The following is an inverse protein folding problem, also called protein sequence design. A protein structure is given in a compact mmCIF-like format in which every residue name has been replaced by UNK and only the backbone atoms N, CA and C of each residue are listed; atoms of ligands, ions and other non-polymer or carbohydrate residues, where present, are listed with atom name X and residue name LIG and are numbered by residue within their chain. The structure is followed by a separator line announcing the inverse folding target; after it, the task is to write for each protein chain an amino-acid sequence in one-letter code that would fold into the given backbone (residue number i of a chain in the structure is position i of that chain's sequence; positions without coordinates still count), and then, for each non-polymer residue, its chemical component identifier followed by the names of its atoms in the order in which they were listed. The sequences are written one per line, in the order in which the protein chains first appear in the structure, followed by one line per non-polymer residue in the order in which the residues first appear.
data_IF_741962436451
#
_entry.id   IF_741962436451
#
_cell.length_a   1.000
_cell.length_b   1.000
_cell.length_c   1.000
_cell.angle_alpha   90.00
_cell.angle_beta   90.00
_cell.angle_gamma   90.00
#
_symmetry.space_group_name_H-M   'P 1'
#
loop_
_entity.id
_entity.type
_entity.pdbx_description
1 polymer ?
#
# COMPACT_ATOMS: atom_id res chain seq x y z
N UNK A 1 40.02 -6.34 -2.70
CA UNK A 1 40.35 -5.28 -3.72
C UNK A 1 39.13 -4.66 -3.97
N UNK A 2 38.82 -3.94 -3.45
CA UNK A 2 37.82 -2.71 -3.97
C UNK A 2 37.82 -1.40 -5.35
N UNK A 3 36.83 -1.80 -6.42
CA UNK A 3 37.15 -1.10 -7.81
C UNK A 3 35.74 -0.55 -7.71
N UNK A 4 35.87 0.57 -7.92
CA UNK A 4 34.63 1.98 -8.07
C UNK A 4 35.24 2.86 -9.35
N UNK A 5 34.27 3.03 -10.40
CA UNK A 5 34.86 3.47 -11.61
C UNK A 5 33.77 4.85 -11.97
N UNK A 6 34.03 5.87 -12.15
CA UNK A 6 35.33 6.75 -12.65
C UNK A 6 34.63 8.13 -12.69
N UNK A 7 35.04 9.45 -12.52
CA UNK A 7 35.13 10.57 -12.31
C UNK A 7 34.88 11.23 -14.11
N UNK A 8 34.02 11.93 -14.53
CA UNK A 8 32.86 11.98 -15.92
C UNK A 8 34.41 13.26 -16.46
N UNK A 9 35.07 13.41 -16.43
CA UNK A 9 35.92 14.28 -16.99
C UNK A 9 37.11 13.69 -18.18
N UNK A 10 36.28 12.93 -19.53
CA UNK A 10 36.80 12.14 -20.58
C UNK A 10 37.75 12.37 -21.07
N UNK A 11 38.83 13.62 -21.01
CA UNK A 11 40.06 14.16 -21.71
C UNK A 11 40.90 14.98 -20.50
N UNK A 12 41.43 14.61 -19.49
CA UNK A 12 42.10 14.71 -18.55
C UNK A 12 42.86 12.89 -17.65
N UNK A 13 42.29 12.51 -17.24
CA UNK A 13 42.06 11.22 -16.30
C UNK A 13 41.96 10.13 -16.84
N UNK A 14 42.12 9.95 -17.86
CA UNK A 14 41.51 8.24 -18.93
C UNK A 14 42.40 7.12 -18.75
N UNK A 15 43.88 7.67 -17.81
CA UNK A 15 44.97 6.46 -17.89
C UNK A 15 44.90 6.43 -16.48
N UNK A 16 44.62 6.96 -15.40
CA UNK A 16 44.06 6.80 -14.14
C UNK A 16 42.64 5.71 -13.18
N UNK A 17 41.95 5.57 -14.56
CA UNK A 17 40.42 4.01 -14.23
C UNK A 17 41.29 2.97 -14.03
N UNK A 18 40.49 1.97 -13.48
CA UNK A 18 39.62 2.55 -12.06
C UNK A 18 40.43 3.55 -10.93
N UNK A 19 40.09 4.30 -9.85
CA UNK A 19 40.03 4.57 -8.53
C UNK A 19 40.32 2.63 -8.00
N UNK A 20 41.89 3.45 -7.45
CA UNK A 20 42.56 2.14 -6.52
C UNK A 20 42.48 2.91 -5.31
N UNK A 21 42.36 1.99 -4.10
CA UNK A 21 42.51 2.40 -2.54
C UNK A 21 43.39 1.56 -2.28
N UNK A 22 44.53 1.79 -2.11
CA UNK A 22 45.95 0.95 -1.38
C UNK A 22 45.36 1.20 0.31
N UNK A 23 45.11 0.39 0.97
CA UNK A 23 44.96 0.34 2.21
C UNK A 23 45.96 0.50 3.54
N UNK A 24 47.56 0.27 3.01
CA UNK A 24 48.59 0.43 3.14
C UNK A 24 49.31 2.01 3.07
N UNK A 25 49.07 2.85 2.28
CA UNK A 25 49.01 3.64 2.19
C UNK A 25 48.38 4.87 2.72
N UNK A 26 47.30 3.92 3.84
CA UNK A 26 46.02 4.68 4.85
C UNK A 26 46.37 4.62 6.24
N UNK A 27 47.72 3.49 6.34
CA UNK A 27 48.45 3.31 7.32
C UNK A 27 47.61 2.06 7.94
N UNK A 28 46.70 1.06 6.97
CA UNK A 28 45.43 0.42 7.07
C UNK A 28 44.16 0.72 8.04
N UNK A 29 44.19 1.88 8.27
CA UNK A 29 43.03 2.74 9.28
C UNK A 29 41.52 2.48 8.58
N UNK A 30 40.69 1.58 9.15
CA UNK A 30 39.50 1.25 8.36
C UNK A 30 38.74 2.29 8.10
N UNK A 31 38.50 3.59 9.33
CA UNK A 31 38.04 4.80 8.80
C UNK A 31 38.77 5.43 7.80
N UNK A 32 40.16 5.41 7.57
CA UNK A 32 40.41 6.20 6.40
C UNK A 32 40.29 5.55 5.18
N UNK A 33 40.45 4.21 5.44
CA UNK A 33 39.81 3.46 3.89
C UNK A 33 38.69 3.47 3.75
N UNK A 34 37.53 3.47 4.80
CA UNK A 34 36.25 4.13 4.35
C UNK A 34 35.72 5.23 3.53
N UNK A 35 36.68 6.25 4.41
CA UNK A 35 36.27 8.00 3.76
C UNK A 35 37.14 7.47 2.33
N UNK A 36 38.56 7.17 1.98
CA UNK A 36 38.80 7.32 0.79
C UNK A 36 37.88 6.54 -0.32
N UNK A 37 37.04 5.29 -0.07
CA UNK A 37 36.80 4.61 -0.62
C UNK A 37 34.83 5.44 -0.66
N UNK A 38 34.56 6.12 0.33
CA UNK A 38 33.29 6.99 0.00
C UNK A 38 33.38 8.37 -0.58
N UNK A 39 34.29 8.80 -0.77
CA UNK A 39 35.29 10.25 -1.17
C UNK A 39 35.06 9.54 -3.03
N UNK A 40 35.93 8.59 -3.55
CA UNK A 40 35.80 8.02 -4.91
C UNK A 40 34.51 7.47 -5.22
N UNK A 41 33.64 7.16 -4.15
CA UNK A 41 32.40 6.63 -4.82
C UNK A 41 31.70 8.32 -5.26
N UNK A 42 31.31 8.88 -3.93
CA UNK A 42 30.85 10.84 -4.04
C UNK A 42 31.26 11.13 -5.83
N UNK A 43 32.30 10.98 -6.80
CA UNK A 43 32.66 11.29 -7.47
C UNK A 43 32.25 10.88 -8.76
N UNK A 44 31.64 9.42 -8.70
CA UNK A 44 31.05 8.71 -9.33
C UNK A 44 29.58 9.06 -9.38
N UNK A 45 29.12 9.47 -8.52
CA UNK A 45 27.71 10.46 -8.31
C UNK A 45 28.02 11.68 -8.97
N UNK A 46 29.12 12.19 -9.55
CA UNK A 46 29.15 13.41 -9.90
C UNK A 46 29.55 14.48 -9.09
N UNK A 47 30.12 14.28 -7.23
CA UNK A 47 30.46 15.05 -6.58
C UNK A 47 31.73 15.93 -6.99
N UNK A 48 31.95 17.00 -6.47
CA UNK A 48 33.17 18.02 -6.42
C UNK A 48 33.81 17.71 -5.36
N UNK A 49 35.38 18.17 -4.94
CA UNK A 49 35.66 18.37 -3.83
C UNK A 49 34.87 19.49 -3.10
N UNK A 50 34.74 19.02 -2.07
CA UNK A 50 34.56 20.37 -0.94
C UNK A 50 35.49 21.35 -0.16
N UNK A 51 35.76 22.55 -1.04
CA UNK A 51 37.08 22.90 -0.95
C UNK A 51 36.62 24.88 -0.24
N UNK A 52 37.74 25.54 -0.17
CA UNK A 52 37.09 26.76 0.14
C UNK A 52 38.02 27.64 -1.19
N UNK A 53 37.72 29.49 -0.91
CA UNK A 53 38.27 30.03 -1.75
C UNK A 53 39.87 30.36 -2.35
N UNK A 54 40.29 29.21 -1.46
CA UNK A 54 41.67 29.50 -1.34
C UNK A 54 42.73 28.03 -1.33
N UNK A 55 41.95 26.98 -0.94
CA UNK A 55 42.39 25.33 -0.54
C UNK A 55 41.36 24.85 -1.53
N UNK A 56 41.60 23.65 -2.48
CA UNK A 56 40.88 22.68 -2.85
C UNK A 56 40.80 21.76 -2.29
N UNK A 57 40.43 21.81 -0.62
CA UNK A 57 40.00 20.84 -0.22
C UNK A 57 39.52 21.72 1.49
N UNK A 58 38.65 21.22 1.53
CA UNK A 58 38.76 21.87 3.15
C UNK A 58 38.93 20.50 4.15
N UNK A 59 39.44 21.05 5.47
CA UNK A 59 39.48 19.68 6.63
C UNK A 59 38.63 19.75 7.75
N UNK A 60 37.84 20.22 7.59
CA UNK A 60 36.74 20.51 8.17
C UNK A 60 36.58 21.74 9.89
N UNK A 61 36.35 21.92 10.91
CA UNK A 61 36.25 22.35 11.64
C UNK A 61 35.10 21.38 12.75
N UNK A 62 35.46 22.03 14.04
CA UNK A 62 35.07 21.58 15.24
C UNK A 62 35.49 20.30 15.31
N UNK A 63 33.86 18.89 15.27
CA UNK A 63 34.21 17.29 15.48
C UNK A 63 33.73 17.37 13.90
N UNK A 64 33.60 18.06 12.48
CA UNK A 64 33.18 17.51 11.74
C UNK A 64 33.79 18.00 10.43
N UNK A 65 33.81 17.27 9.26
CA UNK A 65 34.15 17.69 7.98
C UNK A 65 33.49 17.05 6.91
N UNK A 66 33.34 16.97 5.81
CA UNK A 66 32.40 17.15 4.43
C UNK A 66 33.83 16.22 3.86
N UNK A 67 33.22 14.89 3.46
CA UNK A 67 33.72 13.98 2.65
C UNK A 67 34.14 14.00 1.67
N UNK A 68 33.68 15.25 0.95
CA UNK A 68 34.35 15.61 -0.27
C UNK A 68 35.44 16.43 -0.14
N UNK A 69 36.25 16.83 0.76
CA UNK A 69 36.77 17.59 1.46
C UNK A 69 38.36 16.64 2.18
N UNK A 70 38.95 16.81 3.07
CA UNK A 70 39.89 15.91 3.72
C UNK A 70 39.62 15.63 5.72
N UNK A 71 38.71 14.95 5.52
CA UNK A 71 38.25 15.25 7.04
C UNK A 71 38.96 13.37 8.21
N UNK A 72 39.99 13.32 7.19
CA UNK A 72 40.52 12.30 7.75
C UNK A 72 41.19 11.93 9.26
N UNK A 73 40.86 13.25 10.26
CA UNK A 73 41.10 13.59 11.35
C UNK A 73 40.18 14.12 12.50
N UNK A 74 38.41 14.31 11.54
CA UNK A 74 37.56 14.28 11.75
C UNK A 74 36.74 13.49 12.49
N UNK A 75 35.94 14.11 13.81
CA UNK A 75 35.38 12.17 13.94
C UNK A 75 34.12 12.33 13.15
N UNK A 76 33.83 13.21 12.87
CA UNK A 76 32.32 12.88 12.12
C UNK A 76 32.49 13.45 10.82
N UNK A 77 32.22 12.63 9.73
CA UNK A 77 32.82 13.25 8.33
C UNK A 77 31.42 12.75 7.33
N UNK A 78 30.60 13.38 7.07
CA UNK A 78 29.64 13.45 6.11
C UNK A 78 29.25 13.88 5.21
N UNK A 79 28.44 13.45 4.12
CA UNK A 79 28.35 14.56 2.98
C UNK A 79 28.07 15.96 3.69
N UNK A 80 27.89 17.10 2.74
CA UNK A 80 27.92 18.12 2.29
C UNK A 80 27.31 18.79 1.25
N UNK A 81 26.28 20.19 2.32
CA UNK A 81 25.59 20.78 1.57
C UNK A 81 26.96 22.23 0.74
N UNK A 82 27.79 22.40 1.40
CA UNK A 82 28.85 23.49 1.54
C UNK A 82 28.58 24.66 2.54
N UNK A 83 27.48 24.28 3.83
CA UNK A 83 26.95 25.04 4.75
C UNK A 83 28.53 25.81 5.67
N UNK A 84 29.34 25.14 5.42
CA UNK A 84 30.78 25.77 6.03
C UNK A 84 31.13 27.03 5.14
N UNK A 85 31.64 27.86 6.66
CA UNK A 85 32.56 29.76 6.01
C UNK A 85 33.18 29.20 5.17
N UNK A 86 33.05 29.96 3.97
CA UNK A 86 33.95 30.27 2.80
C UNK A 86 34.22 28.67 1.74
N UNK A 87 32.94 28.30 1.76
CA UNK A 87 32.64 27.12 0.69
C UNK A 87 32.53 27.63 -0.88
N UNK A 88 33.44 26.88 -1.65
CA UNK A 88 33.82 27.40 -2.91
C UNK A 88 32.50 26.64 -3.72
N UNK A 89 31.51 25.65 -3.12
CA UNK A 89 30.58 24.89 -3.47
C UNK A 89 29.44 24.67 -2.94
N UNK A 90 28.81 26.12 -2.68
CA UNK A 90 27.99 25.97 -2.30
C UNK A 90 26.63 25.96 -2.68
N UNK A 91 26.55 25.71 -4.28
CA UNK A 91 25.07 25.19 -4.98
C UNK A 91 25.29 23.60 -5.03
N UNK A 92 26.22 23.17 -4.42
CA UNK A 92 26.10 21.82 -5.03
C UNK A 92 25.33 20.80 -3.21
N UNK A 93 24.28 20.43 -3.21
CA UNK A 93 24.21 19.51 -2.41
C UNK A 93 23.65 17.82 -2.65
N UNK A 94 24.92 17.49 -2.28
CA UNK A 94 25.87 15.76 -1.90
C UNK A 94 24.59 15.04 -1.85
N UNK A 95 23.95 14.92 -0.69
CA UNK A 95 22.57 13.72 -0.56
C UNK A 95 21.38 13.92 -1.97
N UNK A 96 21.23 15.26 -2.19
CA UNK A 96 20.26 15.64 -3.41
C UNK A 96 20.68 14.78 -4.82
N UNK A 97 22.25 15.15 -4.95
CA UNK A 97 22.88 14.65 -6.17
C UNK A 97 23.15 13.17 -6.07
N UNK A 98 23.29 12.43 -4.91
CA UNK A 98 23.34 10.90 -4.72
C UNK A 98 22.23 10.32 -4.76
N UNK A 99 20.49 10.66 -4.48
CA UNK A 99 19.40 10.57 -4.81
C UNK A 99 18.80 10.39 -6.10
N UNK A 100 19.50 11.72 -6.45
CA UNK A 100 19.14 11.41 -8.50
C UNK A 100 19.52 9.84 -8.94
N UNK A 101 20.68 9.72 -8.64
CA UNK A 101 21.38 8.28 -8.93
C UNK A 101 21.00 6.96 -8.44
N UNK A 102 21.08 6.83 -7.03
CA UNK A 102 21.04 6.15 -6.26
C UNK A 102 19.64 6.32 -5.75
N UNK A 103 18.66 5.51 -5.43
CA UNK A 103 17.02 6.22 -4.49
C UNK A 103 17.39 5.45 -3.06
N UNK A 104 16.61 6.12 -2.25
CA UNK A 104 16.80 6.85 -0.97
C UNK A 104 16.40 4.62 -0.27
N UNK A 105 16.55 4.42 0.74
CA UNK A 105 15.67 3.11 1.27
C UNK A 105 14.60 3.66 2.00
N UNK A 106 14.22 2.20 1.68
CA UNK A 106 12.22 2.74 1.98
C UNK A 106 12.21 2.66 3.68
N UNK A 107 11.78 3.91 4.00
CA UNK A 107 11.16 4.21 5.39
C UNK A 107 10.35 3.22 5.70
N UNK A 108 10.72 2.50 7.25
CA UNK A 108 10.53 2.12 7.69
C UNK A 108 9.42 1.96 9.43
N UNK A 109 9.48 3.49 9.71
CA UNK A 109 8.72 3.69 10.65
C UNK A 109 8.27 5.19 10.26
N UNK A 110 6.89 5.32 9.97
CA UNK A 110 6.09 6.97 10.21
C UNK A 110 6.73 7.80 11.41
N UNK A 111 6.46 8.88 10.54
CA UNK A 111 6.99 10.40 11.84
C UNK A 111 5.95 10.82 12.85
N UNK A 112 4.92 10.08 12.87
CA UNK A 112 4.31 10.24 13.91
C UNK A 112 3.54 8.93 14.76
N UNK A 113 3.13 9.27 16.19
CA UNK A 113 2.02 8.27 16.81
C UNK A 113 1.19 7.65 16.27
N UNK A 114 0.59 7.88 15.18
CA UNK A 114 -0.52 7.62 14.03
C UNK A 114 0.33 6.82 13.17
N UNK A 115 1.11 6.95 13.13
CA UNK A 115 2.32 6.13 11.73
C UNK A 115 2.96 5.32 12.47
N UNK A 116 3.30 5.54 13.57
CA UNK A 116 4.05 4.74 14.37
C UNK A 116 4.56 3.28 13.65
N UNK A 117 5.95 2.50 13.80
CA UNK A 117 5.88 1.48 13.50
C UNK A 117 5.60 0.71 14.95
N UNK A 118 4.86 -0.54 14.89
CA UNK A 118 4.57 -1.67 15.64
C UNK A 118 5.68 -2.81 15.88
N UNK A 119 6.78 -2.90 14.70
CA UNK A 119 8.18 -3.50 14.95
C UNK A 119 9.40 -2.82 14.76
N UNK A 120 10.65 -2.97 15.67
CA UNK A 120 11.73 -2.85 15.27
C UNK A 120 12.44 -2.77 14.26
N UNK A 121 12.78 -3.03 12.86
CA UNK A 121 13.94 -3.29 12.70
C UNK A 121 15.47 -3.32 13.13
N UNK A 122 15.84 -4.16 13.01
CA UNK A 122 17.05 -4.04 13.35
C UNK A 122 18.58 -4.61 12.27
N UNK A 123 19.42 -3.58 11.97
CA UNK A 123 19.24 -2.20 12.21
C UNK A 123 17.83 -1.63 11.73
N UNK A 124 17.87 -0.15 12.56
CA UNK A 124 16.89 0.38 11.72
C UNK A 124 17.38 1.97 11.12
N UNK A 125 17.12 3.08 10.35
CA UNK A 125 17.74 3.83 9.80
C UNK A 125 17.10 5.10 9.41
N UNK A 126 18.16 6.27 9.35
CA UNK A 126 17.28 7.65 9.44
C UNK A 126 17.87 7.67 8.25
N UNK A 127 16.96 7.43 6.79
CA UNK A 127 17.34 7.70 5.52
C UNK A 127 17.85 9.00 5.29
N UNK A 128 16.62 10.19 5.39
CA UNK A 128 16.96 11.53 5.09
C UNK A 128 16.85 12.86 6.27
N UNK A 129 17.13 13.91 6.08
CA UNK A 129 16.93 14.89 7.33
C UNK A 129 15.70 14.89 7.56
N UNK A 130 14.65 14.50 6.52
CA UNK A 130 13.00 14.36 7.27
C UNK A 130 12.43 13.58 8.02
N UNK A 131 13.36 12.38 7.92
CA UNK A 131 13.28 11.13 8.37
C UNK A 131 12.68 11.25 9.99
N UNK A 132 11.81 10.58 10.21
CA UNK A 132 11.46 10.92 11.55
C UNK A 132 11.12 9.24 12.15
N UNK A 133 11.77 8.41 13.02
CA UNK A 133 11.63 6.60 13.27
C UNK A 133 10.49 6.70 14.30
N UNK A 134 9.63 6.58 14.09
CA UNK A 134 8.60 6.87 15.71
C UNK A 134 7.95 5.29 16.07
N UNK A 135 8.39 5.10 16.75
CA UNK A 135 8.07 3.06 17.53
C UNK A 135 7.04 3.14 18.59
N UNK A 136 6.04 2.37 18.33
CA UNK A 136 5.09 1.96 19.52
C UNK A 136 5.54 1.11 20.83
N UNK A 137 5.62 1.78 21.83
CA UNK A 137 6.07 1.42 22.81
C UNK A 137 5.77 0.13 23.89
N UNK A 138 4.67 0.50 23.27
CA UNK A 138 3.24 -0.09 24.21
C UNK A 138 2.91 0.60 25.53
N UNK A 139 2.21 -0.59 26.56
CA UNK A 139 1.86 0.45 27.50
C UNK A 139 2.91 0.09 28.52
N UNK A 140 3.46 1.20 29.11
CA UNK A 140 4.25 1.62 30.25
C UNK A 140 4.18 2.29 31.61
N UNK A 141 4.85 1.91 32.40
CA UNK A 141 4.38 2.24 33.73
C UNK A 141 5.58 2.19 34.68
N UNK A 142 5.69 3.38 35.46
CA UNK A 142 7.10 4.05 36.01
C UNK A 142 8.09 4.14 35.32
N UNK A 143 8.99 3.53 35.39
CA UNK A 143 10.70 4.35 35.07
C UNK A 143 10.26 3.14 34.00
N UNK A 144 10.65 4.13 32.81
CA UNK A 144 10.82 3.27 31.12
C UNK A 144 12.35 4.11 30.97
N UNK A 145 12.68 3.22 30.56
CA UNK A 145 14.32 3.77 29.74
C UNK A 145 14.60 3.20 28.20
N UNK A 146 14.85 4.28 27.71
CA UNK A 146 15.25 4.07 26.14
C UNK A 146 16.41 3.93 25.83
N UNK A 147 17.22 3.54 24.67
CA UNK A 147 18.94 3.66 24.46
C UNK A 147 18.74 3.84 22.81
N UNK A 148 18.86 4.77 22.50
CA UNK A 148 19.23 5.04 20.61
C UNK A 148 21.04 4.68 20.48
N UNK A 149 21.51 3.43 20.03
CA UNK A 149 22.92 3.42 19.68
C UNK A 149 23.35 4.02 17.65
N UNK A 150 23.49 4.54 17.74
CA UNK A 150 24.11 4.61 16.17
C UNK A 150 25.36 3.25 15.60
N UNK A 151 25.52 3.55 14.59
CA UNK A 151 26.19 2.47 14.45
C UNK A 151 27.60 2.58 14.90
N UNK A 152 28.41 1.35 15.12
CA UNK A 152 29.64 1.20 15.74
C UNK A 152 30.66 1.64 15.55
N UNK A 153 31.10 2.32 14.28
CA UNK A 153 32.00 2.42 13.90
C UNK A 153 32.14 3.56 12.87
N UNK A 154 32.94 4.69 12.85
CA UNK A 154 32.30 5.72 11.86
C UNK A 154 30.93 6.22 11.85
N UNK A 155 30.13 6.31 13.05
CA UNK A 155 28.83 6.59 12.85
C UNK A 155 28.79 8.09 12.37
N UNK A 156 27.59 8.16 11.61
CA UNK A 156 27.47 9.90 10.89
C UNK A 156 26.31 10.36 11.63
N UNK A 157 25.15 9.36 12.08
CA UNK A 157 23.68 9.49 12.81
C UNK A 157 24.10 10.38 14.33
N UNK A 158 24.09 11.87 14.20
CA UNK A 158 23.80 12.31 15.65
C UNK A 158 22.17 12.12 16.38
N UNK A 159 22.05 11.15 17.35
CA UNK A 159 20.81 10.70 17.67
C UNK A 159 19.75 12.01 18.66
N UNK A 160 18.85 12.34 18.39
CA UNK A 160 17.73 12.62 18.87
C UNK A 160 16.63 11.74 19.17
N UNK A 161 16.82 11.70 20.39
CA UNK A 161 15.81 10.30 21.02
C UNK A 161 15.09 11.32 22.02
N UNK A 162 13.52 10.72 21.63
CA UNK A 162 12.17 11.40 22.21
C UNK A 162 11.20 9.74 22.70
N UNK A 163 10.93 10.60 24.43
CA UNK A 163 10.05 9.52 24.54
C UNK A 163 8.39 11.00 24.45
N UNK A 164 7.59 10.34 23.67
CA UNK A 164 6.37 10.74 23.57
C UNK A 164 5.09 10.14 24.05
N UNK A 165 4.05 10.73 24.28
CA UNK A 165 2.71 9.90 24.95
C UNK A 165 1.78 9.76 23.91
N UNK A 166 0.44 9.51 24.16
CA UNK A 166 -0.65 8.86 23.21
C UNK A 166 -1.15 9.72 22.54
N UNK A 167 -0.84 10.85 22.77
CA UNK A 167 -1.20 12.68 22.21
C UNK A 167 -0.20 12.73 20.61
N UNK A 168 1.20 12.19 20.97
CA UNK A 168 2.13 12.76 20.66
C UNK A 168 2.89 14.03 21.27
N UNK A 169 2.92 14.09 22.22
CA UNK A 169 3.34 15.05 23.27
C UNK A 169 4.30 14.66 23.65
N UNK A 170 5.55 15.78 23.84
CA UNK A 170 6.95 15.47 24.29
C UNK A 170 6.77 15.25 25.79
N UNK A 171 7.52 13.72 26.38
CA UNK A 171 7.46 13.67 27.70
C UNK A 171 8.39 13.74 28.40
N UNK A 172 9.65 13.06 27.53
CA UNK A 172 11.25 13.49 27.69
C UNK A 172 12.17 13.51 26.11
N UNK A 173 13.17 14.17 26.30
CA UNK A 173 13.98 13.74 25.61
C UNK A 173 15.73 13.31 26.31
N UNK A 174 16.14 13.26 25.15
CA UNK A 174 17.77 13.07 25.13
C UNK A 174 18.74 13.65 23.91
N UNK A 175 19.54 14.35 24.14
CA UNK A 175 20.00 14.92 22.52
C UNK A 175 21.26 15.24 22.73
N UNK A 176 22.32 14.39 23.32
CA UNK A 176 23.73 14.37 24.00
C UNK A 176 24.58 14.98 23.39
N UNK A 177 25.43 16.65 23.98
CA UNK A 177 25.99 17.36 23.26
C UNK A 177 27.00 16.13 22.78
N UNK A 178 26.97 16.40 20.75
CA UNK A 178 28.46 15.78 20.27
C UNK A 178 29.48 16.62 20.56
N UNK A 179 30.48 15.24 20.37
CA UNK A 179 31.90 15.69 20.40
C UNK A 179 32.95 14.60 19.93
N UNK A 180 34.45 14.59 20.31
CA UNK A 180 35.14 13.57 19.64
C UNK A 180 36.63 13.53 19.89
N UNK A 181 37.34 12.45 20.18
CA UNK A 181 38.66 12.68 20.29
C UNK A 181 39.78 11.82 19.47
N UNK A 182 40.26 12.73 18.43
CA UNK A 182 41.08 12.31 17.51
C UNK A 182 39.96 11.39 16.26
N UNK A 183 39.91 10.12 15.96
CA UNK A 183 39.01 9.47 15.04
C UNK A 183 37.88 8.87 15.38
N UNK A 184 37.57 9.21 16.80
CA UNK A 184 36.59 8.52 17.71
C UNK A 184 35.51 9.72 17.86
N UNK A 185 34.52 9.71 17.22
CA UNK A 185 32.79 10.44 17.43
C UNK A 185 32.38 9.97 18.99
N UNK A 186 31.84 10.99 19.88
CA UNK A 186 31.47 10.40 21.22
C UNK A 186 29.68 11.55 21.12
N UNK A 187 29.02 11.25 21.92
CA UNK A 187 27.82 11.98 22.04
C UNK A 187 26.80 11.71 21.08
N UNK A 188 27.43 10.89 20.23
CA UNK A 188 26.08 10.85 18.51
C UNK A 188 24.73 9.53 19.10
N UNK A 189 24.96 9.07 20.21
CA UNK A 189 23.82 8.31 20.44
C UNK A 189 23.12 8.50 21.65
N UNK A 190 21.83 8.84 22.05
CA UNK A 190 21.06 9.50 23.18
C UNK A 190 20.67 7.86 23.97
N UNK A 191 20.48 8.33 25.37
CA UNK A 191 19.86 7.68 26.21
C UNK A 191 19.02 8.33 27.13
N UNK A 192 17.71 8.04 27.37
CA UNK A 192 16.93 8.80 28.71
C UNK A 192 16.03 7.63 29.37
N UNK A 193 15.74 8.08 30.78
CA UNK A 193 15.30 7.25 31.89
C UNK A 193 14.07 8.19 32.27
N UNK A 194 12.50 7.99 32.23
CA UNK A 194 12.11 8.85 32.65
C UNK A 194 10.42 8.12 33.69
N UNK A 195 10.41 8.32 34.23
CA UNK A 195 9.03 7.94 35.40
C UNK A 195 7.94 8.42 34.71
N UNK A 196 6.98 7.60 34.07
CA UNK A 196 5.79 7.80 33.48
C UNK A 196 4.42 7.03 34.34
N UNK A 197 3.29 7.82 34.04
CA UNK A 197 2.38 6.79 34.61
C UNK A 197 1.62 5.59 33.78
N UNK A 198 1.11 4.91 34.21
CA UNK A 198 0.22 4.20 33.43
C UNK A 198 -0.30 4.16 31.92
N UNK A 199 0.67 3.88 30.96
CA UNK A 199 -0.35 4.83 29.64
C UNK A 199 0.40 3.97 28.45
N UNK A 200 -0.19 4.76 27.01
CA UNK A 200 0.91 4.35 25.88
C UNK A 200 2.08 5.30 25.54
N UNK A 201 3.04 4.54 25.56
CA UNK A 201 4.10 5.66 24.73
C UNK A 201 5.19 5.27 23.63
N UNK A 202 5.23 6.24 23.21
CA UNK A 202 6.13 6.21 21.87
C UNK A 202 7.41 6.48 21.82
N UNK A 203 8.57 6.02 21.28
CA UNK A 203 9.72 6.57 20.91
C UNK A 203 9.99 7.42 19.73
N UNK A 204 10.51 8.43 19.39
CA UNK A 204 10.82 8.77 18.10
C UNK A 204 12.49 9.43 18.22
N UNK A 205 13.11 8.65 16.98
CA UNK A 205 14.41 8.60 16.79
C UNK A 205 14.75 9.55 15.57
N UNK A 206 15.32 11.34 15.93
CA UNK A 206 15.46 11.65 14.76
C UNK A 206 17.23 11.82 15.04
N UNK A 207 17.96 12.43 13.34
CA UNK A 207 19.30 12.76 12.95
C UNK A 207 18.65 14.00 12.58
N UNK A 208 20.01 14.89 14.01
CA UNK A 208 20.16 16.46 14.39
C UNK A 208 21.13 16.43 14.12
N UNK A 209 21.60 18.00 14.04
CA UNK A 209 23.31 18.57 14.02
C UNK A 209 23.91 19.08 15.13
N UNK A 210 24.95 19.45 15.69
CA UNK A 210 25.46 19.92 16.57
C UNK A 210 26.21 20.67 15.99
N UNK A 211 25.31 21.98 16.69
CA UNK A 211 25.21 23.37 15.92
C UNK A 211 25.15 23.93 14.83
N UNK A 212 25.79 24.66 14.47
CA UNK A 212 25.59 25.11 12.79
C UNK A 212 26.39 24.82 12.04
N UNK A 213 26.47 25.01 10.20
CA UNK A 213 27.52 24.94 9.25
C UNK A 213 28.96 25.72 9.60
N UNK A 214 28.93 26.76 10.66
CA UNK A 214 30.02 27.81 10.83
C UNK A 214 30.71 27.09 12.26
N UNK A 215 29.78 26.30 13.08
CA UNK A 215 30.28 25.99 14.73
C UNK A 215 30.42 24.53 15.21
N UNK A 216 30.26 23.91 14.03
CA UNK A 216 29.94 21.88 13.90
C UNK A 216 29.26 21.19 12.68
N UNK A 217 28.09 21.34 12.52
CA UNK A 217 27.44 20.52 11.55
C UNK A 217 25.60 20.85 12.05
N UNK A 218 24.78 20.91 10.56
CA UNK A 218 23.58 20.75 10.99
C UNK A 218 23.04 19.25 10.73
N UNK A 219 21.89 19.06 10.85
CA UNK A 219 21.01 17.91 10.91
C UNK A 219 20.64 17.51 9.00
N UNK A 220 21.75 18.18 8.18
CA UNK A 220 21.94 17.75 6.96
C UNK A 220 22.08 16.23 6.40
N UNK A 221 23.36 15.93 7.25
CA UNK A 221 23.70 14.61 6.26
C UNK A 221 24.16 13.92 7.63
N UNK A 222 23.33 14.50 8.91
CA UNK A 222 22.88 13.21 10.33
C UNK A 222 22.10 12.07 10.37
N UNK A 223 22.75 11.26 9.46
CA UNK A 223 21.51 9.82 8.52
C UNK A 223 22.50 9.02 8.82
N UNK A 224 21.77 7.64 8.84
CA UNK A 224 22.68 6.74 9.39
C UNK A 224 21.70 5.26 10.16
N UNK A 225 22.42 4.08 10.38
CA UNK A 225 21.70 3.02 11.07
C UNK A 225 21.94 3.38 12.41
N UNK A 226 21.06 2.59 13.06
CA UNK A 226 21.07 2.61 14.65
C UNK A 226 20.20 1.61 14.96
N UNK A 227 20.51 1.22 16.37
CA UNK A 227 19.73 0.17 17.44
C UNK A 227 19.16 1.05 18.54
N UNK A 228 17.75 0.48 18.36
CA UNK A 228 16.43 1.07 19.69
C UNK A 228 16.32 -0.15 20.61
N UNK A 229 16.50 0.57 21.88
CA UNK A 229 16.33 -0.65 22.96
C UNK A 229 15.07 0.05 24.03
N UNK A 230 14.35 -0.89 24.93
CA UNK A 230 13.76 0.07 26.02
C UNK A 230 13.54 -0.97 26.81
N UNK A 231 13.34 -0.58 28.07
CA UNK A 231 12.17 -1.30 29.28
C UNK A 231 11.38 -0.53 29.58
N UNK A 232 10.44 -1.30 30.71
CA UNK A 232 9.70 -0.14 31.51
C UNK A 232 8.19 -0.22 30.95
N UNK A 233 7.92 -1.24 29.57
CA UNK A 233 6.63 -1.11 28.90
C UNK A 233 6.59 -2.56 28.11
N UNK A 234 4.82 -2.70 28.17
CA UNK A 234 4.41 -4.37 27.91
C UNK A 234 5.38 -4.35 26.09
N UNK A 235 5.77 -5.10 25.95
CA UNK A 235 6.10 -5.28 24.21
C UNK A 235 4.52 -5.77 23.53
N UNK A 236 3.83 -5.43 22.53
CA UNK A 236 2.60 -6.38 22.37
C UNK A 236 1.23 -5.33 22.09
N UNK A 237 1.45 -3.84 22.33
CA UNK A 237 -0.06 -3.11 21.29
C UNK A 237 0.23 -2.72 20.25
N UNK A 238 -0.63 -2.97 19.58
CA UNK A 238 -0.96 -3.60 18.15
C UNK A 238 -2.78 -2.91 17.75
N UNK A 239 -2.58 -2.66 16.39
CA UNK A 239 -4.16 -2.10 15.97
C UNK A 239 -4.78 -3.33 16.92
N UNK A 240 -6.33 -3.21 17.10
CA UNK A 240 -7.33 -3.64 17.96
C UNK A 240 -7.32 -5.49 16.97
N UNK A 241 -7.62 -5.98 18.10
CA UNK A 241 -8.10 -7.22 17.44
C UNK A 241 -9.75 -7.49 16.77
N UNK A 242 -9.95 -8.73 15.84
CA UNK A 242 -11.15 -8.60 14.98
C UNK A 242 -12.36 -8.25 16.74
N UNK A 243 -13.25 -7.13 15.90
CA UNK A 243 -14.82 -7.00 16.49
C UNK A 243 -15.18 -8.42 16.81
N UNK A 244 -16.02 -8.67 18.04
CA UNK A 244 -16.55 -9.74 18.30
C UNK A 244 -18.30 -9.87 18.51
N UNK A 245 -18.44 -10.48 18.50
CA UNK A 245 -20.54 -10.74 18.59
C UNK A 245 -20.77 -10.32 17.47
N UNK A 246 -20.59 -9.88 16.19
CA UNK A 246 -21.19 -9.25 14.60
C UNK A 246 -22.35 -9.89 14.48
N UNK A 247 -23.47 -9.14 15.00
CA UNK A 247 -24.64 -9.98 14.59
C UNK A 247 -25.29 -9.02 13.73
N UNK A 248 -26.37 -9.57 12.81
CA UNK A 248 -27.36 -8.62 11.57
C UNK A 248 -28.58 -8.95 11.48
N UNK A 249 -29.09 -8.14 11.97
CA UNK A 249 -30.82 -8.57 12.32
C UNK A 249 -31.57 -8.11 11.38
N UNK A 250 -32.35 -8.55 10.35
CA UNK A 250 -32.88 -7.56 9.35
C UNK A 250 -34.08 -7.14 9.74
N UNK A 251 -34.91 -5.85 9.25
CA UNK A 251 -36.15 -5.62 9.47
C UNK A 251 -36.95 -6.48 8.80
N UNK A 252 -38.09 -6.88 8.96
CA UNK A 252 -39.50 -7.71 8.19
C UNK A 252 -39.50 -7.39 7.40
N UNK A 253 -39.48 -6.19 6.84
CA UNK A 253 -39.51 -5.61 5.17
C UNK A 253 -38.31 -5.90 4.43
N UNK A 254 -37.13 -6.40 4.69
CA UNK A 254 -36.35 -6.38 4.23
C UNK A 254 -35.63 -5.55 3.41
N UNK A 255 -36.00 -4.23 3.86
CA UNK A 255 -35.45 -2.95 3.41
C UNK A 255 -34.40 -1.76 4.49
N UNK A 256 -34.01 -2.32 5.56
CA UNK A 256 -33.14 -2.40 6.73
C UNK A 256 -32.22 -3.41 7.21
N UNK A 257 -30.80 -3.41 7.73
CA UNK A 257 -30.41 -4.53 8.66
C UNK A 257 -29.96 -3.45 9.90
N UNK A 258 -30.49 -3.66 11.30
CA UNK A 258 -29.58 -3.18 12.48
C UNK A 258 -28.04 -4.35 12.59
N UNK A 259 -26.77 -4.08 12.69
CA UNK A 259 -25.72 -4.66 12.54
C UNK A 259 -24.67 -3.88 13.82
N UNK A 260 -24.90 -5.22 14.77
CA UNK A 260 -24.12 -4.81 16.42
C UNK A 260 -23.30 -5.79 16.30
N UNK A 261 -22.28 -5.30 17.35
CA UNK A 261 -21.05 -6.08 17.74
C UNK A 261 -20.43 -5.81 18.84
N UNK A 262 -19.50 -6.33 19.76
CA UNK A 262 -18.98 -6.01 20.83
C UNK A 262 -17.51 -5.48 20.41
N UNK A 263 -16.80 -4.90 21.74
CA UNK A 263 -15.27 -4.75 21.60
C UNK A 263 -14.70 -5.90 21.10
N UNK A 264 -13.14 -5.74 20.67
CA UNK A 264 -12.49 -6.66 20.14
C UNK A 264 -11.89 -7.69 21.63
N UNK A 265 -11.64 -8.84 21.92
CA UNK A 265 -10.96 -9.08 22.90
C UNK A 265 -9.75 -9.01 23.44
N UNK A 266 -9.22 -8.49 22.82
CA UNK A 266 -7.81 -7.49 22.89
C UNK A 266 -7.99 -6.19 22.04
N UNK A 267 -7.70 -5.44 22.36
CA UNK A 267 -7.74 -3.99 22.39
C UNK A 267 -5.96 -3.50 21.61
N UNK A 268 -5.61 -4.56 21.74
CA UNK A 268 -3.50 -4.32 21.28
C UNK A 268 -3.34 -3.09 22.30
N UNK A 269 -3.60 -3.39 23.66
CA UNK A 269 -2.92 -2.32 24.65
C UNK A 269 -3.30 -0.98 24.59
N UNK A 270 -4.19 -0.31 23.71
CA UNK A 270 -4.45 0.43 23.78
C UNK A 270 -6.26 0.65 23.59
N UNK A 271 -7.22 1.51 23.92
CA UNK A 271 -8.56 1.92 23.88
C UNK A 271 -8.82 2.01 22.50
N UNK A 272 -9.89 1.43 22.50
CA UNK A 272 -10.38 1.30 21.16
C UNK A 272 -11.32 2.84 20.11
N UNK A 273 -10.52 3.34 19.96
CA UNK A 273 -11.37 4.97 19.75
C UNK A 273 -12.35 4.93 18.97
N UNK A 274 -12.79 3.82 17.62
CA UNK A 274 -14.03 4.25 17.15
C UNK A 274 -13.88 2.53 16.11
N UNK A 275 -15.14 2.85 15.65
CA UNK A 275 -15.25 1.33 14.49
C UNK A 275 -15.49 1.70 13.22
N UNK A 276 -15.37 0.95 12.25
CA UNK A 276 -15.50 1.40 10.84
C UNK A 276 -16.46 0.17 9.93
N UNK A 277 -18.01 0.54 10.00
CA UNK A 277 -18.74 -0.51 9.48
C UNK A 277 -19.06 0.09 8.24
N UNK A 278 -19.32 -1.28 7.24
CA UNK A 278 -18.77 -1.17 6.08
C UNK A 278 -20.24 -2.20 5.35
N UNK A 279 -20.37 -2.37 4.31
CA UNK A 279 -21.35 -2.90 3.87
C UNK A 279 -21.06 -3.21 2.09
N UNK A 280 -21.41 -4.28 1.62
CA UNK A 280 -21.52 -4.49 -0.71
C UNK A 280 -22.17 -3.42 -0.56
N UNK A 281 -21.49 -2.59 -1.58
CA UNK A 281 -22.15 -1.79 -2.68
C UNK A 281 -22.56 -0.57 -1.78
N UNK A 282 -22.20 0.00 -0.76
CA UNK A 282 -22.32 0.94 0.03
C UNK A 282 -20.89 1.76 0.29
N UNK A 283 -20.96 3.19 1.47
CA UNK A 283 -19.54 3.87 1.14
C UNK A 283 -19.51 2.95 3.09
N UNK A 284 -18.56 3.22 3.32
CA UNK A 284 -18.10 2.89 5.14
C UNK A 284 -18.44 3.76 6.13
N UNK A 285 -19.23 3.69 7.08
CA UNK A 285 -19.09 4.55 8.19
C UNK A 285 -18.32 4.47 9.84
N UNK A 286 -17.85 5.85 9.89
CA UNK A 286 -17.32 6.01 11.20
C UNK A 286 -17.92 6.08 12.57
N UNK A 287 -17.70 5.24 13.58
CA UNK A 287 -18.91 5.21 14.82
C UNK A 287 -18.13 5.14 15.71
N UNK A 288 -18.36 5.72 16.69
CA UNK A 288 -18.07 5.59 18.26
C UNK A 288 -18.88 4.46 18.83
N UNK A 289 -20.37 4.51 18.59
CA UNK A 289 -21.32 3.33 18.77
C UNK A 289 -20.42 1.45 18.35
N UNK A 290 -21.75 0.73 19.41
CA UNK A 290 -21.33 -0.50 18.80
C UNK A 290 -22.35 -0.88 18.55
N UNK A 291 -22.98 0.09 16.89
CA UNK A 291 -24.03 -0.46 16.53
C UNK A 291 -24.89 0.19 15.43
N UNK A 292 -24.91 0.16 14.29
CA UNK A 292 -25.64 1.20 12.82
C UNK A 292 -26.54 0.47 12.34
N UNK A 293 -27.53 1.18 11.41
CA UNK A 293 -28.60 0.35 10.72
C UNK A 293 -28.57 1.00 9.53
N UNK A 294 -28.13 -0.17 8.85
CA UNK A 294 -28.33 0.08 6.92
C UNK A 294 -29.55 0.21 6.42
N UNK A 295 -29.74 1.39 5.43
CA UNK A 295 -31.40 1.40 5.11
C UNK A 295 -31.28 1.38 3.56
N UNK A 296 -32.12 1.44 3.12
CA UNK A 296 -32.21 1.37 1.59
C UNK A 296 -31.86 -0.22 0.70
N UNK A 297 -31.95 -1.81 1.63
CA UNK A 297 -31.30 -2.59 1.53
C UNK A 297 -32.53 -3.05 0.20
N UNK A 298 -32.21 -4.38 -0.35
CA UNK A 298 -33.03 -4.66 -1.56
C UNK A 298 -33.59 -6.25 -0.70
N UNK A 299 -35.37 -6.06 -0.70
CA UNK A 299 -35.77 -7.53 0.36
C UNK A 299 -35.13 -9.31 -0.88
N UNK A 300 -34.63 -9.96 0.03
CA UNK A 300 -34.33 -11.28 -0.76
C UNK A 300 -32.43 -11.21 -1.21
N UNK A 301 -32.10 -10.05 -1.36
CA UNK A 301 -30.55 -10.16 -1.86
C UNK A 301 -29.71 -10.14 -0.50
N UNK A 302 -28.56 -10.63 -1.11
CA UNK A 302 -27.09 -11.33 -0.34
C UNK A 302 -26.37 -9.80 0.34
N UNK A 303 -26.40 -9.71 1.30
CA UNK A 303 -24.87 -8.49 1.75
C UNK A 303 -23.83 -9.15 2.72
N UNK A 304 -22.61 -8.74 2.40
CA UNK A 304 -21.35 -8.61 3.02
C UNK A 304 -21.42 -7.56 3.94
N UNK A 305 -21.55 -7.63 5.87
CA UNK A 305 -21.46 -6.86 6.20
C UNK A 305 -19.85 -6.88 7.06
N UNK A 306 -19.07 -5.55 7.41
CA UNK A 306 -17.90 -5.84 8.02
C UNK A 306 -18.10 -4.62 8.51
N UNK A 307 -17.36 -5.28 10.10
CA UNK A 307 -16.62 -4.00 11.19
C UNK A 307 -15.47 -4.54 11.58
N UNK A 308 -14.36 -3.08 11.56
CA UNK A 308 -13.27 -3.27 12.10
C UNK A 308 -13.07 -2.22 13.42
N UNK A 309 -12.65 -2.51 14.28
CA UNK A 309 -11.68 -1.67 15.47
C UNK A 309 -10.77 -0.83 15.01
N UNK A 310 -10.90 0.56 15.69
CA UNK A 310 -9.66 1.36 15.60
C UNK A 310 -9.23 1.57 16.77
N UNK A 311 -7.91 2.12 17.25
CA UNK A 311 -7.43 2.60 18.30
C UNK A 311 -6.30 3.28 17.71
N UNK A 312 -5.27 4.22 18.85
CA UNK A 312 -4.33 5.04 18.49
C UNK A 312 -3.24 4.17 17.61
N UNK A 313 -2.83 3.06 17.31
CA UNK A 313 -2.07 2.44 17.09
C UNK A 313 -2.64 1.71 15.53
N UNK A 314 -4.04 1.75 15.15
CA UNK A 314 -4.69 1.78 13.83
C UNK A 314 -5.46 0.84 13.52
N UNK A 315 -6.24 0.51 12.49
CA UNK A 315 -7.06 -0.57 12.51
C UNK A 315 -7.21 -1.73 12.07
N UNK A 316 -8.04 -2.24 12.75
CA UNK A 316 -7.86 -3.91 13.50
C UNK A 316 -8.15 -4.70 11.65
N UNK A 317 -8.16 -5.85 12.07
CA UNK A 317 -8.81 -7.12 11.19
C UNK A 317 -10.50 -6.76 11.41
N UNK A 318 -10.94 -7.11 10.18
CA UNK A 318 -12.55 -7.01 10.20
C UNK A 318 -13.47 -7.94 10.43
N UNK A 319 -14.48 -8.33 11.37
CA UNK A 319 -15.13 -9.00 11.51
C UNK A 319 -16.07 -8.47 10.07
N UNK A 320 -16.44 -9.81 9.94
CA UNK A 320 -17.60 -9.97 8.48
C UNK A 320 -18.70 -11.10 8.73
N UNK A 321 -19.91 -11.07 8.58
CA UNK A 321 -21.24 -11.59 8.09
C UNK A 321 -21.69 -11.18 7.07
N UNK A 322 -22.16 -12.42 6.30
CA UNK A 322 -22.84 -12.46 5.35
C UNK A 322 -24.36 -12.54 5.81
N UNK A 323 -25.39 -12.06 5.19
CA UNK A 323 -26.82 -11.75 5.70
C UNK A 323 -27.86 -11.63 4.60
N UNK A 324 -28.66 -12.70 4.06
CA UNK A 324 -29.43 -12.34 3.08
C UNK A 324 -30.55 -11.85 3.56
N UNK A 325 -31.43 -10.65 2.96
CA UNK A 325 -32.30 -9.46 3.73
C UNK A 325 -34.07 -10.55 3.67
N UNK A 326 -34.63 -10.42 4.18
CA UNK A 326 -35.99 -11.51 4.35
C UNK A 326 -36.61 -10.91 2.99
N UNK A 327 -37.34 -11.71 2.16
CA UNK A 327 -38.35 -11.93 1.27
C UNK A 327 -39.49 -10.89 2.03
N UNK A 328 -39.70 -10.40 1.10
CA UNK A 328 -41.31 -9.26 1.66
C UNK A 328 -42.45 -10.95 1.57
N UNK A 329 -43.21 -11.16 2.37
CA UNK A 329 -44.44 -11.87 2.18
C UNK A 329 -45.30 -11.44 1.09
N UNK A 330 -45.57 -12.54 0.28
CA UNK A 330 -46.66 -12.50 -0.74
C UNK A 330 -48.12 -12.18 0.04
N UNK A 331 -48.32 -11.07 0.26
CA UNK A 331 -49.89 -10.86 0.41
C UNK A 331 -50.60 -11.42 0.73
N UNK A 332 -51.38 -12.48 1.59
CA UNK A 332 -52.77 -12.96 2.17
C UNK A 332 -53.97 -12.30 1.26
N UNK A 333 -54.25 -13.09 0.05
CA UNK A 333 -55.60 -12.68 -0.80
C UNK A 333 -56.79 -12.83 0.17
N UNK A 334 -57.61 -11.91 0.64
CA UNK A 334 -58.90 -11.86 1.40
C UNK A 334 -60.37 -13.55 1.06
N UNK A 335 -60.69 -14.10 2.14
CA UNK A 335 -61.25 -14.43 1.49
C UNK A 335 -62.79 -14.25 0.65
N UNK A 336 -62.69 -14.22 -0.63
CA UNK A 336 -63.99 -14.45 -1.34
C UNK A 336 -64.29 -15.86 -1.15
N UNK A 337 -65.74 -16.14 -1.35
CA UNK A 337 -66.18 -17.45 -2.11
C UNK A 337 -66.25 -17.69 -2.91
N UNK A 338 -66.75 -19.00 -3.30
CA UNK A 338 -66.39 -19.62 -4.36
C UNK A 338 -65.07 -19.31 -4.79
N UNK A 339 -63.91 -19.87 -4.76
CA UNK A 339 -62.42 -19.18 -5.34
C UNK A 339 -62.17 -19.32 -7.04
N UNK A 340 -62.06 -17.97 -6.69
CA UNK A 340 -61.49 -17.33 -8.61
C UNK A 340 -59.70 -17.40 -8.19
N UNK A 341 -59.18 -17.77 -9.12
CA UNK A 341 -57.71 -18.27 -8.53
C UNK A 341 -57.15 -16.63 -8.79
N UNK A 342 -56.09 -16.78 -8.31
CA UNK A 342 -55.16 -14.98 -8.42
C UNK A 342 -54.63 -15.13 -9.68
N UNK A 343 -54.53 -14.05 -10.59
CA UNK A 343 -53.93 -13.73 -11.62
C UNK A 343 -52.70 -14.10 -11.71
N UNK A 344 -51.75 -15.32 -12.59
CA UNK A 344 -50.46 -15.57 -12.49
C UNK A 344 -49.66 -13.81 -13.16
N UNK A 345 -48.29 -13.61 -12.11
CA UNK A 345 -47.77 -12.67 -13.05
C UNK A 345 -47.40 -12.56 -14.14
N UNK A 346 -48.11 -11.52 -14.72
CA UNK A 346 -48.61 -11.58 -15.77
C UNK A 346 -47.03 -12.08 -17.10
N UNK A 347 -46.68 -12.94 -17.59
CA UNK A 347 -45.98 -14.18 -18.42
C UNK A 347 -44.88 -12.96 -19.53
N UNK A 348 -43.83 -12.89 -19.23
CA UNK A 348 -43.12 -12.01 -20.07
C UNK A 348 -42.31 -12.86 -21.14
N UNK A 349 -41.72 -12.13 -21.68
CA UNK A 349 -41.31 -12.91 -23.24
C UNK A 349 -40.17 -13.35 -23.03
N UNK A 350 -39.32 -14.50 -23.59
CA UNK A 350 -38.73 -15.13 -22.73
C UNK A 350 -37.10 -14.45 -22.82
N UNK A 351 -36.17 -14.91 -22.00
CA UNK A 351 -35.11 -14.23 -21.87
C UNK A 351 -33.76 -14.56 -22.91
N UNK A 352 -33.15 -13.60 -23.43
CA UNK A 352 -31.77 -14.24 -24.07
C UNK A 352 -31.67 -15.79 -23.91
N UNK A 353 -31.15 -16.59 -25.09
CA UNK A 353 -30.62 -17.98 -25.13
C UNK A 353 -28.81 -17.41 -25.03
N UNK A 354 -28.16 -18.29 -24.27
CA UNK A 354 -27.10 -17.94 -23.41
C UNK A 354 -26.45 -19.22 -24.52
N UNK A 355 -24.94 -18.80 -23.95
CA UNK A 355 -24.05 -20.23 -24.70
C UNK A 355 -23.98 -19.96 -26.13
N UNK A 356 -24.15 -19.38 -27.13
CA UNK A 356 -24.41 -19.19 -28.55
C UNK A 356 -22.81 -19.21 -28.98
N UNK A 357 -22.91 -20.46 -30.12
CA UNK A 357 -21.25 -20.76 -30.58
C UNK A 357 -22.07 -21.48 -31.98
N UNK A 358 -20.92 -20.80 -33.08
CA UNK A 358 -21.19 -21.05 -34.34
C UNK A 358 -19.99 -21.76 -34.84
N UNK A 359 -19.72 -22.51 -35.83
CA UNK A 359 -18.59 -23.42 -36.30
C UNK A 359 -18.86 -23.87 -37.97
N UNK A 360 -17.73 -23.46 -38.91
CA UNK A 360 -18.09 -23.75 -40.30
C UNK A 360 -17.93 -25.31 -40.43
N UNK A 361 -18.49 -25.55 -41.53
CA UNK A 361 -18.74 -27.18 -41.91
C UNK A 361 -17.08 -27.92 -42.28
N UNK A 362 -17.22 -29.06 -42.89
CA UNK A 362 -15.80 -29.80 -42.93
C UNK A 362 -15.48 -28.94 -44.28
N UNK A 363 -14.11 -28.91 -44.16
CA UNK A 363 -13.31 -28.41 -45.20
C UNK A 363 -13.21 -29.50 -46.76
N UNK A 364 -13.79 -29.01 -48.11
CA UNK A 364 -14.58 -29.77 -49.28
C UNK A 364 -15.88 -30.23 -49.06
N UNK A 365 -16.21 -29.83 -47.73
CA UNK A 365 -18.23 -30.36 -47.97
C UNK A 365 -19.20 -28.86 -48.52
N UNK A 366 -20.00 -29.40 -48.42
CA UNK A 366 -21.08 -27.94 -48.56
C UNK A 366 -20.92 -26.84 -47.69
N UNK A 367 -21.12 -26.03 -48.17
CA UNK A 367 -20.80 -24.58 -47.35
C UNK A 367 -22.51 -24.16 -46.30
N UNK A 368 -21.97 -24.66 -45.39
CA UNK A 368 -22.85 -25.21 -43.93
C UNK A 368 -22.35 -24.37 -42.75
N UNK A 369 -22.95 -23.90 -42.15
CA UNK A 369 -22.60 -23.19 -40.74
C UNK A 369 -23.38 -23.99 -39.72
N UNK A 370 -23.16 -24.79 -38.68
CA UNK A 370 -23.44 -25.20 -37.39
C UNK A 370 -23.88 -24.21 -36.31
N UNK A 371 -24.41 -24.36 -35.71
CA UNK A 371 -24.83 -22.98 -34.82
C UNK A 371 -25.64 -23.75 -33.15
N UNK A 372 -25.14 -23.44 -32.18
CA UNK A 372 -25.62 -24.06 -30.66
C UNK A 372 -25.79 -23.50 -29.92
N UNK A 373 -26.78 -23.30 -29.24
CA UNK A 373 -26.79 -22.45 -28.09
C UNK A 373 -27.43 -23.57 -26.66
N UNK A 374 -27.32 -22.85 -25.53
CA UNK A 374 -28.75 -22.95 -24.57
C UNK A 374 -29.85 -22.77 -24.47
N UNK A 375 -30.87 -23.50 -23.32
CA UNK A 375 -32.07 -22.85 -23.17
C UNK A 375 -32.07 -21.53 -22.49
N UNK A 376 -33.11 -20.94 -23.19
CA UNK A 376 -33.30 -19.98 -22.70
C UNK A 376 -34.34 -19.74 -21.16
N UNK A 377 -34.35 -19.05 -20.62
CA UNK A 377 -35.60 -18.84 -19.43
C UNK A 377 -36.65 -18.45 -19.81
N UNK A 378 -38.02 -19.24 -20.17
CA UNK A 378 -39.07 -19.39 -20.45
C UNK A 378 -40.16 -17.62 -20.21
N UNK A 379 -39.55 -17.16 -19.10
CA UNK A 379 -40.10 -15.78 -19.11
C UNK A 379 -41.57 -15.67 -18.26
N UNK A 380 -42.44 -17.57 -17.96
CA UNK A 380 -43.44 -17.96 -17.47
C UNK A 380 -44.60 -18.27 -18.80
N UNK A 381 -43.65 -18.14 -19.77
CA UNK A 381 -44.90 -18.61 -20.99
C UNK A 381 -44.16 -19.60 -20.99
N UNK A 382 -44.47 -20.97 -21.85
CA UNK A 382 -43.45 -21.58 -22.39
C UNK A 382 -43.01 -21.33 -23.86
N UNK A 383 -41.22 -21.20 -23.78
CA UNK A 383 -41.45 -21.16 -25.04
C UNK A 383 -41.71 -21.73 -26.11
N UNK A 384 -42.31 -21.68 -27.39
CA UNK A 384 -42.63 -22.19 -28.58
C UNK A 384 -41.72 -22.24 -29.47
N UNK A 385 -40.22 -21.43 -30.02
CA UNK A 385 -39.83 -21.85 -30.26
C UNK A 385 -38.76 -20.77 -30.47
N UNK A 386 -37.43 -20.64 -31.49
CA UNK A 386 -36.31 -20.14 -31.67
C UNK A 386 -36.23 -19.41 -33.15
N UNK A 387 -35.69 -18.18 -33.18
CA UNK A 387 -34.89 -17.23 -34.54
C UNK A 387 -33.79 -17.31 -34.33
N UNK A 388 -33.09 -18.41 -35.37
CA UNK A 388 -31.76 -17.59 -35.73
C UNK A 388 -31.20 -16.76 -36.86
N UNK A 389 -30.68 -15.81 -36.11
CA UNK A 389 -30.71 -14.93 -37.26
C UNK A 389 -28.91 -14.81 -37.87
N UNK A 390 -28.79 -14.80 -39.32
CA UNK A 390 -27.47 -14.87 -39.71
C UNK A 390 -27.26 -13.25 -40.23
N UNK A 391 -26.24 -12.52 -39.42
CA UNK A 391 -25.90 -11.28 -39.57
C UNK A 391 -24.50 -11.29 -40.96
N UNK A 392 -24.64 -10.28 -41.67
CA UNK A 392 -23.42 -9.72 -42.15
C UNK A 392 -23.12 -8.02 -42.51
N UNK A 393 -22.39 -7.65 -41.98
CA UNK A 393 -22.04 -6.12 -41.52
C UNK A 393 -23.14 -5.67 -40.42
N UNK A 394 -23.30 -6.52 -39.64
CA UNK A 394 -24.71 -6.28 -38.53
C UNK A 394 -25.84 -5.95 -39.21
N UNK A 395 -26.16 -6.28 -40.53
CA UNK A 395 -27.84 -6.48 -41.32
C UNK A 395 -28.13 -8.13 -41.21
N UNK A 396 -28.98 -8.07 -40.66
CA UNK A 396 -30.00 -9.52 -40.84
C UNK A 396 -30.04 -9.58 -42.13
N UNK A 397 -29.08 -10.86 -42.76
CA UNK A 397 -29.46 -11.21 -44.06
C UNK A 397 -30.44 -12.41 -44.51
N UNK A 398 -30.57 -13.26 -42.59
CA UNK A 398 -32.06 -14.04 -43.14
C UNK A 398 -31.73 -15.15 -41.75
N UNK A 399 -33.13 -15.35 -41.34
CA UNK A 399 -33.62 -15.46 -40.35
C UNK A 399 -34.41 -16.79 -40.59
N UNK A 400 -33.78 -17.95 -39.42
CA UNK A 400 -34.41 -19.79 -39.74
C UNK A 400 -35.31 -19.90 -38.23
N UNK A 401 -36.62 -20.11 -38.44
CA UNK A 401 -37.28 -20.55 -37.37
C UNK A 401 -37.42 -21.73 -36.87
N UNK A 402 -37.37 -22.23 -35.86
CA UNK A 402 -36.90 -23.85 -35.14
C UNK A 402 -37.89 -23.68 -34.36
N UNK A 403 -38.34 -25.08 -33.15
CA UNK A 403 -39.24 -25.32 -32.79
C UNK A 403 -38.37 -25.04 -31.31
N UNK A 404 -39.52 -25.12 -30.45
CA UNK A 404 -39.17 -25.16 -28.60
C UNK A 404 -37.83 -25.83 -28.12
N UNK A 405 -37.83 -27.32 -28.91
CA UNK A 405 -36.70 -27.81 -27.93
C UNK A 405 -35.28 -27.64 -28.86
N UNK A 406 -35.15 -26.99 -29.57
CA UNK A 406 -33.84 -26.33 -30.41
C UNK A 406 -32.82 -25.96 -29.83
N UNK A 407 -32.00 -26.47 -29.88
CA UNK A 407 -30.65 -26.31 -29.18
C UNK A 407 -29.07 -26.14 -30.08
N UNK A 408 -29.45 -26.38 -31.24
CA UNK A 408 -28.62 -26.60 -32.89
C UNK A 408 -29.32 -26.65 -34.05
N UNK A 409 -28.48 -25.73 -34.91
CA UNK A 409 -29.07 -25.85 -35.99
C UNK A 409 -27.82 -25.54 -37.38
N UNK A 410 -27.41 -26.66 -38.08
CA UNK A 410 -26.72 -26.65 -39.16
C UNK A 410 -27.59 -25.79 -40.48
N UNK A 411 -27.24 -24.98 -40.92
CA UNK A 411 -27.36 -23.70 -42.13
C UNK A 411 -26.97 -23.71 -43.43
N UNK A 412 -27.54 -23.66 -44.54
CA UNK A 412 -26.42 -23.69 -45.68
C UNK A 412 -27.00 -21.96 -45.95
N UNK A 413 -26.28 -21.08 -46.49
CA UNK A 413 -25.74 -19.75 -46.94
C UNK A 413 -24.71 -19.59 -47.58
N UNK A 414 -25.04 -19.08 -48.66
CA UNK A 414 -24.05 -18.21 -49.22
C UNK A 414 -22.57 -18.26 -49.00
N UNK A 415 -21.56 -18.48 -49.32
CA UNK A 415 -20.15 -18.18 -49.02
C UNK A 415 -20.07 -16.42 -48.66
N UNK A 416 -19.42 -16.79 -47.84
CA UNK A 416 -19.48 -14.93 -46.93
C UNK A 416 -18.78 -15.21 -45.42
N UNK A 417 -18.37 -14.20 -44.90
CA UNK A 417 -18.30 -14.10 -43.10
C UNK A 417 -19.44 -13.97 -42.63
N UNK A 418 -20.14 -14.48 -41.63
CA UNK A 418 -21.61 -14.39 -40.76
C UNK A 418 -21.01 -14.62 -39.23
N UNK A 419 -22.09 -13.20 -38.60
CA UNK A 419 -22.06 -13.67 -37.17
C UNK A 419 -23.50 -14.41 -36.89
N UNK A 420 -24.03 -14.51 -35.80
CA UNK A 420 -25.01 -15.17 -36.11
C UNK A 420 -25.63 -14.79 -34.22
N UNK A 421 -27.03 -14.74 -33.98
CA UNK A 421 -27.61 -13.95 -32.74
C UNK A 421 -28.74 -15.36 -32.74
N UNK A 422 -29.10 -15.70 -31.38
CA UNK A 422 -30.47 -16.52 -31.08
C UNK A 422 -31.34 -15.70 -30.05
N UNK A 423 -32.82 -15.86 -30.55
CA UNK A 423 -33.41 -15.37 -30.06
C UNK A 423 -35.04 -16.18 -29.83
N UNK A 424 -35.32 -16.59 -28.39
CA UNK A 424 -36.29 -16.86 -28.32
C UNK A 424 -37.74 -17.00 -27.97
N UNK A 425 -38.68 -17.31 -28.57
CA UNK A 425 -39.90 -16.92 -28.63
C UNK A 425 -40.54 -17.65 -27.73
N UNK A 426 -42.42 -17.27 -26.89
CA UNK A 426 -43.20 -17.44 -26.27
C UNK A 426 -44.51 -17.17 -26.91
N UNK A 427 -45.61 -17.58 -26.29
CA UNK A 427 -46.45 -17.04 -26.88
C UNK A 427 -46.99 -15.25 -26.71
N UNK A 428 -46.06 -14.88 -25.94
CA UNK A 428 -46.27 -13.19 -26.21
C UNK A 428 -45.40 -12.68 -26.71
N UNK A 429 -44.29 -13.13 -27.22
CA UNK A 429 -43.25 -12.54 -28.39
C UNK A 429 -41.95 -12.79 -27.88
N UNK A 430 -40.65 -12.07 -28.77
CA UNK A 430 -39.89 -12.58 -29.01
C UNK A 430 -38.67 -12.09 -27.66
N UNK A 431 -37.88 -12.61 -27.25
CA UNK A 431 -37.14 -12.73 -26.44
C UNK A 431 -35.93 -11.45 -26.85
N UNK A 432 -35.18 -10.78 -25.59
CA UNK A 432 -33.97 -10.44 -26.84
C UNK A 432 -33.35 -11.20 -27.19
N UNK A 433 -32.04 -10.72 -27.72
CA UNK A 433 -31.37 -11.00 -28.90
C UNK A 433 -29.90 -11.32 -27.78
N UNK A 434 -29.78 -12.93 -27.78
CA UNK A 434 -28.45 -13.81 -27.44
C UNK A 434 -27.13 -12.13 -28.07
N UNK A 435 -26.15 -12.63 -26.99
CA UNK A 435 -24.56 -12.07 -27.38
C UNK A 435 -24.32 -13.23 -28.94
N UNK A 436 -23.62 -12.54 -29.84
CA UNK A 436 -23.18 -12.78 -31.24
C UNK A 436 -22.09 -13.42 -30.78
N UNK A 437 -22.08 -14.25 -32.05
CA UNK A 437 -20.89 -15.21 -31.91
C UNK A 437 -20.19 -14.46 -32.57
N UNK A 438 -18.52 -15.43 -32.76
CA UNK A 438 -17.36 -14.97 -33.28
C UNK A 438 -18.12 -15.08 -34.93
N UNK A 439 -16.82 -14.05 -35.77
CA UNK A 439 -17.23 -14.51 -37.14
C UNK A 439 -16.91 -15.45 -37.60
N UNK A 440 -17.96 -16.57 -38.54
CA UNK A 440 -17.51 -17.49 -38.86
C UNK A 440 -18.04 -17.64 -40.40
N UNK A 441 -17.15 -18.19 -40.97
CA UNK A 441 -16.84 -17.73 -42.45
C UNK A 441 -17.88 -19.49 -43.28
N UNK A 442 -18.74 -19.16 -44.00
CA UNK A 442 -19.49 -20.32 -44.39
C UNK A 442 -18.32 -20.51 -46.19
N UNK A 443 -17.57 -21.37 -46.33
CA UNK A 443 -17.08 -21.96 -47.08
C UNK A 443 -17.19 -23.24 -47.84
#
# INVERSE_FOLDING_TARGET
RAYINVFDATFNHASYQPAWIFPHQLGNSTKAIAEAVSHEVGHNFGLQHDGTSTLGYYSGHANWAPIMGTGYSRPVVQWSAGEYAGANNTAQDDVAIIAAKAPYRADEAGSTVATAAATLPAPGYITSRNDLDTFALGTCSGAVSLTATPAPTSPDLDIRLELLDSAGGLVAADDPASGGSGDTATGLGAALSQGVPSGLYFARVDGVGNGTGATGYTDYASIGAYTLTWTGCTTGASAPGQPTGLTVTPAADGRSATVSWSAPAADGGSAVTSYTAGRTGAADETLTGLSTTWTGLTPGATYTFTVRATNALGTGEAASLQRSMPTLPSTPSTPSGPSIPKPPAAAGVPFAPTTVQASSGAKGGRTTVSVRWSAAVDGGSPITGYRLLALQRDRVVTTFKLGATARSRTVRLPRGRYVFVVVAVNAIGDGPRSVRTRIVSAR
#
